data_IF_170832332327
#
_entry.id   IF_170832332327
#
_cell.length_a   1.000
_cell.length_b   1.000
_cell.length_c   1.000
_cell.angle_alpha   90.00
_cell.angle_beta   90.00
_cell.angle_gamma   90.00
#
_symmetry.space_group_name_H-M   'P 1'
#
loop_
_entity.id
_entity.type
_entity.pdbx_description
1 polymer ?
#
# COMPACT_ATOMS: atom_id res chain seq x y z
N UNK A 1 3.35 -11.47 2.62
CA UNK A 1 4.83 -10.97 2.03
C UNK A 1 4.35 -9.89 1.28
N UNK A 2 4.60 -9.89 -0.15
CA UNK A 2 4.78 -8.87 -1.04
C UNK A 2 3.99 -7.85 -0.60
N UNK A 3 2.88 -7.60 -0.38
CA UNK A 3 2.00 -6.01 0.19
C UNK A 3 3.16 -5.70 1.30
N UNK A 4 3.64 -6.26 2.25
CA UNK A 4 4.47 -5.54 3.34
C UNK A 4 5.98 -4.94 2.26
N UNK A 5 6.34 -6.08 1.44
CA UNK A 5 7.57 -5.36 0.82
C UNK A 5 7.70 -3.94 0.38
N UNK A 6 6.02 -3.98 -0.50
CA UNK A 6 5.98 -3.12 -0.87
C UNK A 6 5.82 -1.97 0.09
N UNK A 7 4.99 -1.62 1.28
CA UNK A 7 4.73 -0.59 2.18
C UNK A 7 6.02 -0.72 2.66
N UNK A 8 7.21 -1.26 2.78
CA UNK A 8 8.09 -0.79 3.58
C UNK A 8 9.28 -0.03 2.45
N UNK A 9 9.30 -0.60 1.19
CA UNK A 9 10.31 0.32 0.35
C UNK A 9 9.64 1.68 -0.15
N UNK A 10 7.85 1.99 -0.18
CA UNK A 10 7.37 2.87 -0.21
C UNK A 10 7.85 3.90 0.61
N UNK A 11 7.91 3.52 2.23
CA UNK A 11 8.03 4.16 3.51
C UNK A 11 9.49 4.76 3.39
N UNK A 12 10.35 3.96 2.73
CA UNK A 12 12.11 4.34 2.61
C UNK A 12 12.04 5.52 1.78
N UNK A 13 11.60 5.14 0.86
CA UNK A 13 11.14 6.29 -0.07
C UNK A 13 11.25 7.67 -0.14
N UNK A 14 9.70 7.52 0.96
CA UNK A 14 8.56 8.34 1.33
C UNK A 14 10.07 9.22 2.60
N UNK A 15 10.40 8.50 3.38
CA UNK A 15 11.57 9.57 4.31
C UNK A 15 12.60 9.89 3.78
N UNK A 16 13.41 9.36 2.47
CA UNK A 16 14.58 9.63 2.06
C UNK A 16 13.80 11.35 1.43
N UNK A 17 12.35 11.59 0.65
CA UNK A 17 12.29 12.77 0.05
C UNK A 17 11.73 13.37 0.98
N UNK A 18 11.36 13.32 2.17
CA UNK A 18 10.39 14.48 3.20
C UNK A 18 12.40 14.59 3.94
N UNK A 19 13.78 14.11 3.90
CA UNK A 19 14.84 13.95 3.95
C UNK A 19 15.26 15.22 3.09
N UNK A 20 15.22 15.27 2.16
CA UNK A 20 15.81 15.88 0.68
C UNK A 20 15.82 17.54 1.10
N UNK A 21 14.89 18.22 1.55
CA UNK A 21 14.89 19.75 1.47
C UNK A 21 15.45 20.42 3.39
N UNK A 22 15.75 18.90 4.16
CA UNK A 22 16.39 19.32 5.14
C UNK A 22 18.33 19.44 4.56
N UNK A 23 18.47 17.91 4.01
CA UNK A 23 19.85 18.17 3.77
C UNK A 23 20.49 19.18 2.45
N UNK A 24 19.24 19.89 1.68
CA UNK A 24 19.91 20.64 0.82
C UNK A 24 19.77 22.07 1.52
N UNK A 25 18.90 22.38 2.51
CA UNK A 25 19.08 23.68 3.40
C UNK A 25 20.31 23.32 4.60
N UNK A 26 20.62 22.39 4.51
CA UNK A 26 22.09 22.65 5.31
C UNK A 26 23.22 22.61 4.50
N UNK A 27 23.66 22.27 3.75
CA UNK A 27 24.20 22.35 2.45
C UNK A 27 24.44 23.77 1.75
N UNK A 28 23.35 24.01 1.55
CA UNK A 28 23.11 25.89 1.00
C UNK A 28 22.69 26.31 1.97
N UNK A 29 23.58 27.29 2.63
CA UNK A 29 22.97 28.43 3.50
C UNK A 29 22.22 29.50 3.01
N UNK A 30 21.15 29.42 2.65
CA UNK A 30 20.08 30.03 2.17
C UNK A 30 19.85 30.62 3.08
N UNK A 31 19.42 32.15 3.29
CA UNK A 31 18.71 33.33 3.64
C UNK A 31 18.14 32.70 5.21
N UNK A 32 18.01 33.19 6.37
CA UNK A 32 17.21 32.62 7.42
C UNK A 32 15.84 32.20 7.24
N UNK A 33 14.67 33.55 6.36
CA UNK A 33 13.81 32.84 5.91
C UNK A 33 13.43 31.63 5.11
N UNK A 34 14.08 31.02 4.46
CA UNK A 34 14.26 29.93 3.97
C UNK A 34 14.23 28.62 4.71
N UNK A 35 14.90 28.93 5.41
CA UNK A 35 15.23 27.77 6.60
C UNK A 35 14.49 27.61 8.04
N UNK A 36 13.80 28.76 7.92
CA UNK A 36 12.89 29.08 8.88
C UNK A 36 11.28 29.17 9.04
N UNK A 37 10.91 29.12 6.86
CA UNK A 37 9.54 29.26 7.57
C UNK A 37 9.57 28.44 5.99
N UNK A 38 9.87 28.82 4.73
CA UNK A 38 9.89 27.56 3.88
C UNK A 38 10.03 26.24 4.07
N UNK A 39 10.96 25.80 4.82
CA UNK A 39 11.52 24.49 4.81
C UNK A 39 10.70 23.50 5.63
N UNK A 40 9.96 24.54 6.67
CA UNK A 40 8.82 23.74 7.70
C UNK A 40 7.91 23.58 7.14
N UNK A 41 7.79 24.24 6.26
CA UNK A 41 6.29 24.77 5.36
C UNK A 41 5.96 23.45 4.43
N UNK A 42 7.59 23.19 3.62
CA UNK A 42 7.40 22.19 2.74
C UNK A 42 7.87 21.04 3.71
N UNK A 43 8.13 20.88 3.85
CA UNK A 43 8.53 19.50 4.80
C UNK A 43 6.76 19.02 5.67
N UNK A 44 6.00 19.85 5.99
CA UNK A 44 4.77 19.54 6.53
C UNK A 44 4.05 19.34 5.33
N UNK A 45 3.57 20.15 4.57
CA UNK A 45 2.93 19.52 3.42
C UNK A 45 3.24 18.61 2.57
N UNK A 46 4.96 17.94 2.03
CA UNK A 46 5.21 16.77 2.42
C UNK A 46 5.11 15.80 2.76
N UNK A 47 4.85 15.75 4.22
CA UNK A 47 4.41 14.50 5.33
C UNK A 47 2.97 14.59 4.90
N UNK A 48 1.61 15.61 5.04
CA UNK A 48 0.83 15.39 4.64
C UNK A 48 0.17 14.91 3.58
N UNK A 49 0.78 15.15 2.42
CA UNK A 49 1.04 14.27 1.32
C UNK A 49 0.99 12.67 0.89
N UNK A 50 1.99 12.77 1.67
CA UNK A 50 2.58 10.98 2.05
C UNK A 50 1.83 10.67 3.10
N UNK A 51 1.36 11.18 4.03
CA UNK A 51 -0.29 10.28 4.68
C UNK A 51 -1.10 9.77 3.95
N UNK A 52 -1.36 10.83 3.42
CA UNK A 52 -2.81 10.86 2.21
C UNK A 52 -2.27 9.35 1.06
N UNK A 53 -1.10 9.39 0.58
CA UNK A 53 -0.92 8.74 -0.61
C UNK A 53 -0.70 7.06 0.04
N UNK A 54 -0.03 7.06 1.68
CA UNK A 54 -0.06 6.08 2.58
C UNK A 54 -1.51 5.36 2.69
N UNK A 55 -2.38 6.04 2.95
CA UNK A 55 -3.55 5.78 2.69
C UNK A 55 -4.29 5.33 2.28
N UNK A 56 -4.04 5.82 0.47
CA UNK A 56 -4.75 5.27 -0.41
C UNK A 56 -4.17 4.00 -1.14
N UNK A 57 -2.61 3.80 -0.56
CA UNK A 57 -1.58 2.57 -1.39
C UNK A 57 -2.33 1.26 -0.04
N UNK A 58 -2.49 1.94 1.18
CA UNK A 58 -2.83 0.15 1.48
C UNK A 58 -4.21 0.04 1.60
N UNK A 59 -5.10 1.48 0.77
CA UNK A 59 -6.88 0.98 0.45
C UNK A 59 -6.37 -0.29 -0.60
N UNK A 60 -5.73 0.25 -1.58
CA UNK A 60 -5.55 -0.19 -2.92
C UNK A 60 -5.04 -1.81 -2.62
N UNK A 61 -4.45 -1.49 -1.92
CA UNK A 61 -3.63 -3.31 -1.61
C UNK A 61 -4.72 -4.04 -0.75
N UNK A 62 -5.24 -3.42 0.24
CA UNK A 62 -6.12 -4.06 0.49
C UNK A 62 -7.43 -4.83 -0.47
N UNK A 63 -7.39 -4.14 -1.04
CA UNK A 63 -8.90 -4.04 -2.63
C UNK A 63 -7.99 -5.16 -3.36
N UNK A 64 -6.64 -4.99 -3.80
CA UNK A 64 -6.64 -5.86 -4.74
C UNK A 64 -6.05 -7.55 -4.28
N UNK A 65 -6.07 -7.38 -2.60
CA UNK A 65 -5.71 -8.44 -1.75
C UNK A 65 -7.16 -9.65 -1.76
N UNK A 66 -8.38 -8.69 -1.27
CA UNK A 66 -9.49 -9.42 -1.44
C UNK A 66 -9.91 -9.74 -2.72
N UNK A 67 -9.86 -9.36 -4.32
CA UNK A 67 -9.86 -9.63 -5.42
C UNK A 67 -9.11 -10.71 -5.74
N UNK A 68 -7.95 -11.17 -5.18
CA UNK A 68 -7.58 -12.44 -5.41
C UNK A 68 -8.41 -13.84 -4.69
N UNK A 69 -8.75 -13.20 -3.15
CA UNK A 69 -9.39 -14.23 -2.68
C UNK A 69 -10.52 -14.54 -2.83
N UNK A 70 -11.38 -13.95 -3.31
CA UNK A 70 -12.55 -14.24 -4.53
C UNK A 70 -12.74 -15.36 -5.50
N UNK A 71 -11.86 -15.07 -6.45
CA UNK A 71 -11.10 -16.20 -7.54
C UNK A 71 -11.37 -17.44 -6.74
N UNK A 72 -10.26 -17.75 -5.67
CA UNK A 72 -10.10 -18.97 -5.11
C UNK A 72 -11.16 -19.55 -4.38
N UNK A 73 -11.83 -18.91 -3.62
CA UNK A 73 -13.31 -19.31 -2.71
C UNK A 73 -14.18 -19.74 -3.84
N UNK A 74 -14.62 -19.08 -4.77
CA UNK A 74 -15.18 -19.48 -5.72
C UNK A 74 -14.74 -21.27 -6.58
N UNK A 75 -13.60 -20.98 -7.06
CA UNK A 75 -13.48 -22.15 -7.58
C UNK A 75 -13.16 -23.27 -6.76
N UNK A 76 -13.04 -23.10 -5.18
CA UNK A 76 -13.66 -24.59 -4.24
C UNK A 76 -14.96 -25.12 -4.20
N UNK A 77 -15.65 -23.53 -3.92
CA UNK A 77 -16.88 -24.42 -3.90
C UNK A 77 -17.44 -24.99 -4.92
N UNK A 78 -17.06 -24.31 -6.23
CA UNK A 78 -17.49 -25.61 -7.26
C UNK A 78 -17.49 -26.80 -7.47
N UNK A 79 -16.00 -26.90 -7.28
CA UNK A 79 -15.37 -28.38 -6.79
C UNK A 79 -16.30 -29.45 -5.82
N UNK A 80 -16.70 -28.30 -4.69
CA UNK A 80 -17.28 -29.34 -3.68
C UNK A 80 -18.73 -29.73 -4.22
N UNK A 81 -19.46 -28.55 -5.04
CA UNK A 81 -20.52 -28.87 -5.21
C UNK A 81 -20.65 -30.13 -6.32
N UNK A 82 -19.58 -29.63 -6.91
CA UNK A 82 -19.70 -30.83 -8.49
C UNK A 82 -19.29 -32.54 -7.82
N UNK A 83 -18.60 -32.55 -6.89
CA UNK A 83 -17.81 -33.56 -6.03
C UNK A 83 -19.65 -34.53 -5.58
N UNK A 84 -20.54 -33.31 -4.31
CA UNK A 84 -21.39 -33.59 -4.28
C UNK A 84 -22.30 -34.45 -5.29
N UNK A 85 -22.48 -33.96 -6.55
CA UNK A 85 -23.44 -33.90 -7.11
C UNK A 85 -23.34 -35.48 -7.71
N UNK A 86 -22.10 -35.61 -7.88
CA UNK A 86 -21.28 -37.00 -8.72
C UNK A 86 -21.87 -38.53 -7.49
N UNK A 87 -21.39 -37.93 -6.23
CA UNK A 87 -21.71 -39.05 -4.90
C UNK A 87 -23.20 -39.59 -5.01
N UNK A 88 -24.27 -38.03 -5.31
CA UNK A 88 -25.73 -38.53 -5.00
C UNK A 88 -26.24 -39.45 -6.40
N UNK A 89 -25.20 -39.52 -7.21
CA UNK A 89 -25.88 -40.28 -8.74
C UNK A 89 -25.37 -41.42 -8.53
N UNK A 90 -24.05 -42.08 -7.71
CA UNK A 90 -23.87 -43.41 -7.65
C UNK A 90 -24.43 -44.09 -6.30
N UNK A 91 -25.37 -43.68 -5.61
CA UNK A 91 -25.80 -44.42 -4.61
C UNK A 91 -27.31 -44.86 -5.03
N UNK A 92 -27.82 -43.59 -6.21
CA UNK A 92 -28.96 -44.03 -6.74
C UNK A 92 -29.20 -44.95 -7.69
N UNK A 93 -28.27 -45.67 -8.65
CA UNK A 93 -28.52 -47.18 -9.02
C UNK A 93 -28.02 -48.13 -8.35
#
# INVERSE_FOLDING_TARGET
MLGQVITIFYRIIATIIILTPMTFNVFHKGEIINSLLYLPLLTLFLTILFIIVDNLLIQILAWLSTHKGHKASNKRQKKQISSKAFIKHTRAS
#
